data_IF_381864779470
#
_entry.id   IF_381864779470
#
_cell.length_a   1.000
_cell.length_b   1.000
_cell.length_c   1.000
_cell.angle_alpha   90.00
_cell.angle_beta   90.00
_cell.angle_gamma   90.00
#
_symmetry.space_group_name_H-M   'P 1'
#
loop_
_entity.id
_entity.type
_entity.pdbx_description
1 polymer ?
#
# COMPACT_ATOMS: atom_id res chain seq x y z
N UNK A 1 6.50 10.99 6.45
CA UNK A 1 6.90 9.96 6.46
C UNK A 1 6.35 8.81 5.69
N UNK A 2 6.94 7.45 5.12
CA UNK A 2 6.85 6.60 4.00
C UNK A 2 6.79 5.13 4.82
N UNK A 3 5.83 4.50 4.73
CA UNK A 3 6.04 3.03 5.09
C UNK A 3 5.65 2.21 3.56
N UNK A 4 6.91 1.57 3.34
CA UNK A 4 6.58 0.41 1.99
C UNK A 4 7.24 1.51 0.93
N UNK A 5 8.61 2.19 1.27
CA UNK A 5 9.23 2.98 0.17
C UNK A 5 9.89 2.36 -1.19
N UNK A 6 10.36 1.39 -0.59
CA UNK A 6 11.06 0.20 -1.34
C UNK A 6 10.33 -0.52 -2.44
N UNK A 7 8.90 -0.69 -1.69
CA UNK A 7 7.77 -1.23 -3.29
C UNK A 7 7.44 -0.76 -4.03
N UNK A 8 6.76 -1.05 -5.32
CA UNK A 8 6.65 -0.55 -6.58
C UNK A 8 6.03 1.21 -6.91
N UNK A 9 4.86 1.27 -6.15
CA UNK A 9 4.36 2.30 -5.60
C UNK A 9 5.02 3.10 -5.01
N UNK A 10 5.75 3.04 -3.77
CA UNK A 10 6.50 3.81 -2.63
C UNK A 10 7.81 4.34 -3.41
N UNK A 11 8.04 3.55 -4.20
CA UNK A 11 9.46 3.98 -5.05
C UNK A 11 9.38 4.64 -5.93
N UNK A 12 7.83 5.54 -6.18
CA UNK A 12 7.58 6.29 -7.36
C UNK A 12 6.99 7.51 -6.45
N UNK A 13 6.20 6.95 -5.30
CA UNK A 13 6.06 8.11 -4.49
C UNK A 13 7.00 8.85 -3.15
N UNK A 14 8.06 8.43 -3.10
CA UNK A 14 9.05 9.12 -2.19
C UNK A 14 9.74 9.94 -3.65
N UNK A 15 9.99 9.42 -4.70
CA UNK A 15 10.48 10.48 -6.28
C UNK A 15 9.29 11.69 -5.75
N UNK A 16 8.17 11.40 -6.11
CA UNK A 16 7.34 12.36 -6.23
C UNK A 16 7.23 13.65 -5.21
N UNK A 17 7.32 12.53 -3.97
CA UNK A 17 7.48 13.96 -2.87
C UNK A 17 9.13 14.41 -2.85
N UNK A 18 10.23 14.26 -2.97
CA UNK A 18 11.11 14.69 -3.07
C UNK A 18 10.94 15.78 -4.18
N UNK A 19 10.69 15.39 -5.58
CA UNK A 19 10.45 16.02 -6.59
C UNK A 19 9.79 17.55 -6.58
N UNK A 20 8.41 17.53 -5.54
CA UNK A 20 7.46 18.42 -4.99
C UNK A 20 8.25 19.32 -3.54
N UNK A 21 9.51 19.01 -3.74
CA UNK A 21 10.39 19.66 -2.52
C UNK A 21 10.17 19.04 -1.15
N UNK A 22 9.56 17.66 -0.65
CA UNK A 22 9.33 17.34 0.69
C UNK A 22 10.69 16.90 1.23
N UNK A 23 10.96 16.78 2.60
CA UNK A 23 11.63 16.46 3.17
C UNK A 23 10.80 14.57 3.31
N UNK A 24 11.58 13.82 3.20
CA UNK A 24 11.14 12.32 3.45
C UNK A 24 12.08 11.14 4.22
N UNK A 25 11.72 10.77 5.34
CA UNK A 25 11.86 9.47 5.89
C UNK A 25 11.22 8.41 5.67
N UNK A 26 11.66 6.96 5.32
CA UNK A 26 10.97 5.99 4.97
C UNK A 26 11.57 4.89 6.02
N UNK A 27 10.38 4.00 6.11
CA UNK A 27 10.75 2.79 7.00
C UNK A 27 11.10 2.08 6.30
N UNK A 28 12.72 1.17 6.38
CA UNK A 28 12.89 0.43 5.15
C UNK A 28 13.37 -0.81 6.32
N UNK A 29 13.51 -2.06 5.18
CA UNK A 29 14.09 -3.24 5.70
C UNK A 29 15.41 -3.80 5.01
N UNK A 30 15.48 -4.87 4.66
CA UNK A 30 16.79 -5.15 3.62
C UNK A 30 16.68 -4.85 2.39
N UNK A 31 15.90 -4.56 1.42
CA UNK A 31 16.08 -4.09 0.40
C UNK A 31 15.82 -2.97 0.19
N UNK A 32 16.39 -2.42 -0.23
CA UNK A 32 16.79 -0.80 -0.24
C UNK A 32 16.90 -0.05 -1.53
N UNK A 33 16.92 -0.72 -2.40
CA UNK A 33 17.54 -0.78 -4.14
C UNK A 33 16.96 0.91 -4.85
N UNK A 34 15.80 0.31 -4.23
CA UNK A 34 14.56 1.28 -4.61
C UNK A 34 14.74 2.86 -4.31
N UNK A 35 15.48 3.11 -3.45
CA UNK A 35 16.00 4.27 -2.41
C UNK A 35 17.24 4.57 -2.99
N UNK A 36 18.35 4.00 -3.27
CA UNK A 36 19.86 4.26 -3.71
C UNK A 36 19.91 5.27 -4.72
N UNK A 37 20.68 6.66 -4.37
CA UNK A 37 20.85 7.73 -4.99
C UNK A 37 19.45 8.69 -4.84
N UNK A 38 18.75 8.70 -3.99
CA UNK A 38 17.71 9.36 -3.25
C UNK A 38 18.17 10.21 -1.72
N UNK A 39 17.49 11.48 -1.71
CA UNK A 39 18.15 12.37 -0.54
C UNK A 39 16.81 11.55 0.49
N UNK A 40 16.88 10.67 0.74
CA UNK A 40 15.48 9.96 1.80
C UNK A 40 16.12 9.63 3.09
N UNK A 41 15.83 9.92 4.17
CA UNK A 41 15.85 9.67 5.83
C UNK A 41 15.43 8.06 5.81
N UNK A 42 16.62 7.51 5.95
CA UNK A 42 15.96 5.95 6.31
C UNK A 42 15.97 5.03 7.55
N UNK A 43 14.72 4.68 8.28
CA UNK A 43 14.57 4.73 9.08
C UNK A 43 14.48 2.75 9.70
N UNK A 44 14.58 2.64 10.61
CA UNK A 44 14.43 1.14 10.81
C UNK A 44 12.91 0.82 11.92
N UNK A 45 12.23 0.08 11.91
CA UNK A 45 11.25 -0.35 13.44
C UNK A 45 10.38 -1.33 12.58
N UNK A 46 9.83 -1.99 13.53
CA UNK A 46 8.74 -3.01 13.47
C UNK A 46 7.21 -2.66 13.23
N UNK A 47 7.08 -2.07 12.18
CA UNK A 47 5.50 -2.01 11.70
C UNK A 47 4.79 -2.47 12.56
N UNK A 48 4.60 -3.65 13.40
CA UNK A 48 3.76 -4.30 14.27
C UNK A 48 3.72 -3.36 15.77
N UNK A 49 4.87 -2.31 16.32
CA UNK A 49 5.19 -1.97 17.14
C UNK A 49 5.10 -0.38 16.98
N UNK A 50 3.67 -0.54 17.47
CA UNK A 50 2.89 1.17 18.01
C UNK A 50 4.10 2.25 18.75
N UNK A 51 4.81 1.85 19.28
CA UNK A 51 6.23 2.50 19.87
C UNK A 51 7.14 2.93 18.62
N UNK A 52 7.49 2.01 18.32
CA UNK A 52 8.65 2.16 17.10
C UNK A 52 7.84 3.14 15.76
N UNK A 53 6.54 3.06 15.71
CA UNK A 53 5.91 3.81 14.70
C UNK A 53 5.92 5.27 14.63
N UNK A 54 5.44 5.55 16.51
CA UNK A 54 5.37 6.54 16.95
C UNK A 54 6.82 7.59 16.98
N UNK A 55 7.66 6.76 17.35
CA UNK A 55 8.92 7.23 17.86
C UNK A 55 9.26 7.72 16.17
N UNK A 56 9.71 7.07 14.93
CA UNK A 56 10.19 7.33 13.67
C UNK A 56 9.01 8.58 13.01
N UNK A 57 7.94 8.93 13.35
CA UNK A 57 6.66 9.70 12.74
C UNK A 57 6.85 11.37 13.54
N UNK A 58 7.87 11.29 14.45
CA UNK A 58 8.11 12.22 15.53
C UNK A 58 8.56 13.54 14.92
N UNK A 59 7.47 14.10 14.23
CA UNK A 59 7.74 15.49 13.83
C UNK A 59 7.45 15.81 12.35
N UNK A 60 7.05 14.60 11.82
CA UNK A 60 5.95 14.57 10.34
C UNK A 60 4.67 14.71 10.58
N UNK A 61 4.49 15.57 9.38
CA UNK A 61 2.96 16.26 8.86
C UNK A 61 2.27 15.25 8.26
N UNK A 62 2.65 14.70 7.58
CA UNK A 62 1.72 13.65 6.48
C UNK A 62 2.59 12.06 6.67
N UNK A 63 1.45 11.04 6.86
CA UNK A 63 2.00 9.71 6.66
C UNK A 63 1.47 9.09 5.45
N UNK A 64 2.63 8.22 5.32
CA UNK A 64 1.83 7.71 3.34
C UNK A 64 1.80 6.28 3.82
N UNK A 65 0.73 5.28 4.12
CA UNK A 65 1.10 3.32 4.25
C UNK A 65 1.12 2.47 3.33
N UNK A 66 2.40 2.58 2.52
CA UNK A 66 2.05 2.05 1.07
C UNK A 66 2.24 1.12 1.40
N UNK A 67 2.75 0.21 2.75
CA UNK A 67 3.50 -1.34 2.93
C UNK A 67 2.42 -2.07 3.16
N UNK A 68 2.41 -3.22 2.38
CA UNK A 68 1.55 -4.58 2.34
C UNK A 68 2.27 -5.78 1.88
N UNK A 69 1.80 -6.85 2.50
CA UNK A 69 2.43 -8.10 2.38
C UNK A 69 1.35 -8.89 1.32
N UNK A 70 1.49 -9.25 -0.24
CA UNK A 70 0.89 -9.95 -1.39
C UNK A 70 0.92 -10.96 -1.43
N UNK A 71 0.43 -12.75 -1.08
CA UNK A 71 1.02 -13.28 -1.30
C UNK A 71 -0.12 -14.35 -1.57
N UNK A 72 -0.16 -15.20 -2.56
CA UNK A 72 -0.88 -16.37 -2.83
C UNK A 72 -1.13 -17.52 -2.01
N UNK A 73 -0.37 -18.01 -1.81
CA UNK A 73 -0.03 -19.25 -1.21
C UNK A 73 -0.88 -18.93 0.42
N UNK A 74 -1.43 -19.97 0.52
CA UNK A 74 -2.50 -20.29 1.85
C UNK A 74 -1.25 -20.07 2.94
N UNK A 75 -0.18 -20.50 3.13
CA UNK A 75 1.00 -20.40 4.58
C UNK A 75 1.31 -19.51 4.49
N UNK A 76 0.88 -18.01 3.83
CA UNK A 76 1.32 -16.81 3.97
C UNK A 76 0.05 -15.74 4.61
N UNK A 77 -0.90 -16.58 5.01
CA UNK A 77 -2.04 -15.96 5.60
C UNK A 77 -1.90 -15.13 6.81
N UNK A 78 -1.20 -16.04 8.00
CA UNK A 78 -0.96 -14.92 8.87
C UNK A 78 0.08 -14.11 8.83
N UNK A 79 0.84 -14.00 8.47
CA UNK A 79 1.78 -12.88 7.58
C UNK A 79 1.19 -11.63 7.18
N UNK A 80 0.30 -12.46 6.22
CA UNK A 80 -1.02 -11.42 5.89
C UNK A 80 -1.56 -10.24 6.98
N UNK A 81 -2.26 -11.33 7.79
CA UNK A 81 -3.03 -10.89 8.67
C UNK A 81 -2.23 -9.79 9.48
N UNK A 82 -1.13 -10.12 9.95
CA UNK A 82 -0.01 -9.54 11.10
C UNK A 82 0.08 -7.91 10.18
N UNK A 83 0.76 -8.26 9.12
CA UNK A 83 1.05 -7.07 8.26
C UNK A 83 -0.15 -6.04 8.05
N UNK A 84 -0.72 -6.23 7.24
CA UNK A 84 -2.31 -5.76 6.34
C UNK A 84 -3.19 -5.10 7.68
N UNK A 85 -3.02 -6.05 8.41
CA UNK A 85 -4.33 -5.45 9.44
C UNK A 85 -3.60 -5.09 11.13
N UNK A 86 -2.31 -5.60 11.47
CA UNK A 86 -1.96 -5.40 12.85
C UNK A 86 -0.88 -3.97 12.41
N UNK A 87 0.06 -4.21 11.23
CA UNK A 87 0.63 -3.21 11.09
C UNK A 87 0.20 -1.67 10.79
N UNK A 88 -0.86 -1.56 9.85
CA UNK A 88 -2.34 -1.03 9.44
C UNK A 88 -2.23 -0.30 11.04
N UNK A 89 -2.92 -0.87 11.86
CA UNK A 89 -3.74 -0.36 13.16
C UNK A 89 -2.20 0.12 14.20
N UNK A 90 -1.21 -0.17 13.78
CA UNK A 90 -0.23 0.06 14.57
C UNK A 90 0.15 1.43 14.65
N UNK A 91 -0.19 1.59 12.78
CA UNK A 91 0.31 2.57 12.38
C UNK A 91 -0.70 3.82 12.18
N UNK A 92 -1.95 3.43 12.53
CA UNK A 92 -3.12 4.45 12.86
C UNK A 92 -2.78 4.86 14.32
N UNK A 93 -2.89 4.16 15.43
CA UNK A 93 -3.01 4.43 16.47
C UNK A 93 -1.11 5.31 16.91
N UNK A 94 -0.21 4.80 15.99
CA UNK A 94 1.01 5.82 16.15
C UNK A 94 0.73 7.25 15.56
N UNK A 95 0.09 7.66 14.55
CA UNK A 95 -0.18 8.67 13.64
C UNK A 95 -1.00 9.60 14.96
N UNK A 96 -2.24 8.97 15.21
CA UNK A 96 -3.58 9.80 16.34
C UNK A 96 -2.49 10.18 17.21
N UNK A 97 -1.28 9.22 17.96
CA UNK A 97 -0.85 9.89 18.92
C UNK A 97 0.13 11.07 18.56
N UNK A 98 1.04 10.83 17.50
CA UNK A 98 1.53 12.45 17.22
C UNK A 98 0.93 13.06 16.69
N UNK A 99 -0.41 13.38 16.60
CA UNK A 99 -1.36 14.14 15.69
C UNK A 99 -0.54 14.76 14.63
N UNK A 100 -0.18 13.84 13.27
CA UNK A 100 0.31 14.23 11.93
C UNK A 100 -1.36 15.08 11.45
N UNK A 101 -1.27 15.92 10.42
CA UNK A 101 -2.01 15.95 9.83
C UNK A 101 -3.02 15.66 8.54
N UNK A 102 -2.43 14.40 8.77
CA UNK A 102 -2.60 13.96 7.40
C UNK A 102 -2.07 12.33 7.49
N UNK A 103 -3.23 11.38 7.08
CA UNK A 103 -2.60 10.18 6.70
C UNK A 103 -3.26 9.38 5.52
N UNK A 104 -2.20 9.54 4.84
CA UNK A 104 -2.35 8.03 3.55
C UNK A 104 -2.83 6.68 3.59
N UNK A 105 -3.96 5.96 3.44
CA UNK A 105 -4.06 4.69 2.93
C UNK A 105 -4.25 4.29 2.18
N UNK A 106 -3.28 3.19 1.69
CA UNK A 106 -2.98 2.81 0.60
C UNK A 106 -3.85 1.10 0.73
N UNK A 107 -4.98 0.99 0.27
CA UNK A 107 -6.41 0.36 0.45
C UNK A 107 -5.39 -0.57 -1.14
N UNK A 108 -6.95 -1.18 -1.35
CA UNK A 108 -7.51 -1.89 -3.09
C UNK A 108 -8.21 -1.92 -3.28
N UNK A 109 -8.74 -1.50 -4.43
CA UNK A 109 -10.02 -2.52 -4.80
C UNK A 109 -10.50 -3.43 -4.35
N UNK A 110 -9.43 -4.68 -4.09
CA UNK A 110 -9.95 -5.96 -3.58
C UNK A 110 -10.18 -5.52 -2.11
N UNK A 111 -10.62 -4.53 -1.73
CA UNK A 111 -10.78 -4.78 -0.20
C UNK A 111 -12.88 -4.38 -0.20
N UNK A 112 -13.25 -4.15 -1.39
CA UNK A 112 -14.67 -4.53 -1.62
C UNK A 112 -14.94 -5.36 -2.08
N UNK A 113 -16.54 -5.79 -1.80
CA UNK A 113 -16.87 -6.93 -2.46
C UNK A 113 -17.05 -7.10 -3.84
N UNK A 114 -16.43 -7.80 -4.87
CA UNK A 114 -16.05 -8.27 -5.92
C UNK A 114 -17.39 -8.34 -6.82
N UNK A 115 -18.85 -8.28 -6.26
CA UNK A 115 -19.88 -9.18 -7.01
C UNK A 115 -20.74 -8.21 -6.88
N UNK A 116 -22.14 -7.97 -7.75
CA UNK A 116 -22.03 -8.12 -8.97
C UNK A 116 -20.92 -8.02 -9.68
N UNK A 117 -20.78 -8.57 -10.55
CA UNK A 117 -19.77 -8.10 -11.63
C UNK A 117 -20.02 -7.66 -12.86
N UNK A 118 -21.21 -7.56 -13.40
CA UNK A 118 -22.26 -6.49 -14.25
C UNK A 118 -22.39 -5.01 -13.72
N UNK A 119 -21.94 -4.47 -12.58
CA UNK A 119 -21.86 -3.22 -12.05
C UNK A 119 -20.28 -2.79 -11.59
N UNK A 120 -20.56 -1.37 -11.77
CA UNK A 120 -18.80 -0.73 -11.35
C UNK A 120 -18.60 -0.87 -9.91
N UNK A 121 -17.50 -0.72 -9.83
CA UNK A 121 -17.06 -1.37 -8.63
C UNK A 121 -16.76 0.15 -7.84
N UNK A 122 -17.62 0.73 -6.98
CA UNK A 122 -16.76 2.06 -6.52
C UNK A 122 -17.27 1.85 -4.81
N UNK A 123 -16.78 2.83 -3.82
CA UNK A 123 -16.65 3.11 -2.44
C UNK A 123 -17.84 2.77 -1.67
N UNK A 124 -18.85 3.05 -2.74
CA UNK A 124 -20.41 2.73 -1.99
C UNK A 124 -20.50 0.82 -1.74
N UNK A 125 -19.38 0.40 -2.42
CA UNK A 125 -19.84 -1.19 -2.64
C UNK A 125 -19.42 -1.56 -0.83
N UNK A 126 -19.71 -2.67 -0.57
CA UNK A 126 -19.71 -2.99 1.30
C UNK A 126 -18.35 -3.93 1.06
N UNK A 127 -17.46 -3.49 1.96
CA UNK A 127 -15.93 -4.10 2.17
C UNK A 127 -16.30 -5.34 2.44
N UNK A 128 -15.74 -6.32 1.82
CA UNK A 128 -15.48 -7.75 1.48
C UNK A 128 -15.75 -7.75 3.39
N UNK A 129 -16.36 -9.08 4.18
CA UNK A 129 -17.06 -9.81 5.47
C UNK A 129 -16.85 -11.11 5.18
N UNK A 130 -16.49 -11.70 4.22
CA UNK A 130 -16.55 -13.53 4.31
C UNK A 130 -14.93 -13.90 4.36
N UNK A 131 -15.49 -15.03 5.22
CA UNK A 131 -14.25 -16.06 5.36
C UNK A 131 -14.04 -16.79 4.55
N UNK A 132 -14.78 -17.15 3.23
CA UNK A 132 -14.47 -17.45 2.12
C UNK A 132 -13.95 -16.65 1.01
N UNK A 133 -13.77 -15.64 1.01
CA UNK A 133 -13.00 -14.84 0.30
C UNK A 133 -11.60 -14.92 0.40
N UNK A 134 -10.91 -14.48 -0.68
CA UNK A 134 -9.71 -14.74 -0.85
C UNK A 134 -8.80 -14.15 0.50
N UNK A 135 -7.61 -14.41 1.13
CA UNK A 135 -7.16 -13.82 1.98
C UNK A 135 -6.23 -12.20 1.86
N UNK A 136 -6.38 -12.63 0.73
CA UNK A 136 -5.71 -11.12 0.25
C UNK A 136 -6.90 -10.16 0.62
N UNK A 137 -7.94 -10.44 -0.02
CA UNK A 137 -9.45 -9.51 -0.19
C UNK A 137 -9.68 -9.27 0.89
N UNK A 138 -9.70 -10.10 2.38
CA UNK A 138 -10.00 -10.22 3.97
C UNK A 138 -9.20 -9.54 4.22
N UNK A 139 -7.62 -9.26 4.31
CA UNK A 139 -6.70 -8.24 4.74
C UNK A 139 -6.73 -7.13 4.49
N UNK A 140 -6.88 -6.88 3.23
CA UNK A 140 -6.96 -5.39 2.53
C UNK A 140 -8.41 -4.48 3.66
N UNK A 141 -9.60 -5.57 3.31
CA UNK A 141 -11.05 -5.10 3.94
C UNK A 141 -11.08 -4.82 5.31
N UNK A 142 -10.19 -6.01 6.00
CA UNK A 142 -9.71 -5.56 7.82
C UNK A 142 -9.26 -4.29 7.61
N UNK A 143 -7.46 -4.09 7.52
CA UNK A 143 -6.96 -3.28 7.34
C UNK A 143 -7.99 -2.11 7.52
N UNK A 144 -8.40 -1.95 5.88
CA UNK A 144 -9.01 -0.72 5.63
C UNK A 144 -10.42 -0.24 6.79
N UNK A 145 -10.56 -1.27 7.57
CA UNK A 145 -11.58 -1.20 8.87
C UNK A 145 -10.94 -0.18 9.70
N UNK A 146 -9.44 -0.90 10.44
CA UNK A 146 -8.48 -0.31 11.43
C UNK A 146 -8.45 1.43 11.03
N UNK A 147 -8.38 1.68 9.86
CA UNK A 147 -8.61 3.36 9.36
C UNK A 147 -9.30 3.76 9.59
N UNK A 148 -10.68 3.04 9.29
CA UNK A 148 -12.23 3.54 9.74
C UNK A 148 -12.29 3.99 11.22
N UNK A 149 -12.07 2.88 11.83
CA UNK A 149 -11.76 3.38 13.41
C UNK A 149 -10.72 4.31 13.70
N UNK A 150 -9.76 4.54 13.42
CA UNK A 150 -9.25 5.61 13.76
C UNK A 150 -9.25 7.41 13.35
N UNK A 151 -10.45 7.14 11.97
CA UNK A 151 -11.04 8.10 11.78
C UNK A 151 -12.23 8.46 13.20
N UNK A 152 -12.81 7.54 13.38
CA UNK A 152 -13.68 7.50 14.38
C UNK A 152 -13.40 8.37 15.49
N UNK A 153 -12.08 8.39 15.64
CA UNK A 153 -11.19 8.21 16.46
C UNK A 153 -10.50 10.15 16.71
N UNK A 154 -10.48 10.58 15.27
CA UNK A 154 -10.29 12.12 15.01
C UNK A 154 -8.82 11.79 13.87
N UNK A 155 -8.62 10.49 13.67
CA UNK A 155 -7.75 10.92 12.23
C UNK A 155 -7.97 11.13 11.00
N UNK A 156 -7.61 12.25 10.53
CA UNK A 156 -8.07 12.42 9.48
C UNK A 156 -7.11 11.92 8.33
N UNK A 157 -7.78 10.81 7.87
CA UNK A 157 -7.21 9.92 6.71
C UNK A 157 -8.08 10.16 5.27
N UNK A 158 -7.72 9.66 4.32
CA UNK A 158 -7.75 9.37 2.80
C UNK A 158 -7.11 8.00 2.62
N UNK A 159 -7.82 7.12 2.15
CA UNK A 159 -7.77 5.91 1.85
C UNK A 159 -8.02 5.44 0.21
N UNK A 160 -6.86 5.19 0.14
CA UNK A 160 -6.64 5.01 -1.85
C UNK A 160 -7.11 3.87 -2.35
N UNK A 161 -8.05 3.19 -3.42
CA UNK A 161 -8.26 1.82 -3.89
C UNK A 161 -8.16 1.58 -5.14
N UNK A 162 -6.58 1.74 -5.12
CA UNK A 162 -6.14 1.51 -6.61
C UNK A 162 -6.45 -0.07 -7.27
N UNK A 163 -6.39 0.18 -8.62
CA UNK A 163 -6.99 -1.20 -9.15
C UNK A 163 -5.09 -2.25 -9.73
N UNK A 164 -4.86 -2.92 -11.06
CA UNK A 164 -3.74 -3.10 -10.77
C UNK A 164 -2.89 -2.12 -11.42
N UNK A 165 -1.91 -2.11 -10.40
CA UNK A 165 -0.95 -1.11 -10.38
C UNK A 165 0.61 -1.56 -12.06
N UNK A 166 0.85 -0.71 -12.75
CA UNK A 166 1.62 -0.67 -13.76
C UNK A 166 2.67 0.39 -13.64
N UNK A 167 4.18 0.48 -14.21
CA UNK A 167 4.76 1.34 -14.57
C UNK A 167 6.29 1.19 -14.17
N UNK A 168 6.94 2.07 -13.92
CA UNK A 168 8.59 2.11 -13.67
C UNK A 168 9.31 1.83 -12.15
N UNK A 169 10.13 1.81 -12.23
CA UNK A 169 10.86 1.23 -10.61
C UNK A 169 10.32 0.44 -9.64
N UNK A 170 9.67 -0.95 -10.36
CA UNK A 170 8.81 -1.91 -10.24
C UNK A 170 10.70 -2.93 -10.04
N UNK A 171 11.38 -2.80 -8.92
CA UNK A 171 12.93 -3.40 -8.72
C UNK A 171 12.75 -4.66 -8.11
N UNK A 172 11.49 -4.82 -7.66
CA UNK A 172 11.26 -5.94 -7.39
C UNK A 172 10.11 -6.86 -7.80
N UNK A 173 10.33 -7.41 -8.78
CA UNK A 173 9.17 -7.35 -10.11
C UNK A 173 7.97 -7.81 -9.20
N UNK A 174 6.74 -6.83 -9.61
CA UNK A 174 5.26 -7.61 -9.16
C UNK A 174 5.26 -8.72 -10.04
N UNK A 175 3.46 -9.27 -9.53
CA UNK A 175 3.50 -10.34 -10.61
C UNK A 175 3.23 -9.93 -11.61
N UNK A 176 2.15 -8.85 -11.70
CA UNK A 176 1.91 -8.25 -13.56
C UNK A 176 3.79 -8.03 -14.11
N UNK A 177 4.65 -7.42 -13.59
CA UNK A 177 5.81 -6.85 -13.31
C UNK A 177 6.53 -8.36 -14.09
N UNK A 178 6.25 -9.54 -13.41
CA UNK A 178 7.12 -10.69 -13.87
C UNK A 178 6.66 -11.04 -15.31
N UNK A 179 5.15 -11.45 -15.55
CA UNK A 179 4.29 -11.69 -16.29
C UNK A 179 4.49 -10.45 -17.51
N UNK A 180 5.00 -9.15 -17.68
CA UNK A 180 5.41 -8.41 -18.29
C UNK A 180 6.85 -8.58 -19.13
N UNK A 181 7.81 -8.78 -18.11
CA UNK A 181 8.96 -9.70 -18.19
C UNK A 181 9.15 -10.83 -19.25
N UNK A 182 8.31 -11.87 -18.59
CA UNK A 182 8.24 -12.82 -19.52
C UNK A 182 7.74 -13.01 -20.86
N UNK A 183 6.49 -12.34 -21.20
CA UNK A 183 6.15 -11.70 -22.33
C UNK A 183 7.55 -10.79 -23.28
N UNK A 184 7.78 -10.17 -22.59
CA UNK A 184 8.99 -9.26 -23.22
C UNK A 184 9.95 -10.42 -23.55
N UNK A 185 10.43 -11.53 -23.28
CA UNK A 185 11.28 -12.72 -23.05
C UNK A 185 10.85 -13.69 -23.72
N UNK A 186 9.50 -13.49 -24.32
CA UNK A 186 8.89 -14.61 -25.46
C UNK A 186 8.82 -16.23 -24.74
N UNK A 187 8.32 -15.83 -22.93
CA UNK A 187 8.30 -16.89 -22.22
C UNK A 187 6.77 -17.52 -22.25
N UNK A 188 5.70 -16.54 -22.76
CA UNK A 188 4.24 -16.57 -22.53
C UNK A 188 3.73 -17.45 -23.83
N UNK A 189 3.45 -18.85 -23.64
CA UNK A 189 3.53 -19.51 -24.49
C UNK A 189 1.49 -19.69 -24.94
N UNK A 190 0.92 -18.61 -23.95
CA UNK A 190 -0.89 -18.70 -23.90
C UNK A 190 -0.71 -17.19 -23.75
N UNK A 191 -2.03 -16.87 -24.27
CA UNK A 191 -2.66 -15.61 -23.56
C UNK A 191 -3.91 -16.10 -23.71
N UNK A 192 -4.65 -15.78 -22.60
CA UNK A 192 -6.10 -15.49 -22.52
C UNK A 192 -6.60 -14.82 -22.50
N UNK A 193 -8.19 -15.00 -22.73
CA UNK A 193 -9.36 -13.99 -22.77
C UNK A 193 -9.69 -13.04 -21.31
N UNK A 194 -8.73 -13.00 -20.93
CA UNK A 194 -9.08 -11.81 -19.28
C UNK A 194 -8.05 -10.62 -19.52
N UNK A 195 -8.32 -9.65 -18.23
CA UNK A 195 -8.30 -8.41 -18.14
C UNK A 195 -8.43 -7.69 -16.85
N UNK A 196 -7.60 -6.67 -16.33
CA UNK A 196 -7.62 -6.14 -15.37
C UNK A 196 -7.70 -4.46 -16.00
N UNK A 197 -8.67 -3.86 -15.02
CA UNK A 197 -8.43 -2.27 -15.30
C UNK A 197 -7.18 -2.20 -14.72
N UNK A 198 -6.20 -1.38 -15.25
CA UNK A 198 -4.58 -0.82 -15.35
C UNK A 198 -4.25 0.80 -14.86
N UNK A 199 -3.95 1.10 -13.84
CA UNK A 199 -3.87 2.30 -13.92
C UNK A 199 -2.01 2.59 -12.99
N UNK A 200 -1.45 3.79 -14.33
CA UNK A 200 -0.03 4.16 -13.77
C UNK A 200 -0.18 4.08 -12.43
N UNK A 201 1.33 3.82 -11.95
CA UNK A 201 1.71 3.82 -10.80
C UNK A 201 2.30 5.23 -10.68
N UNK A 202 2.38 6.26 -11.39
CA UNK A 202 2.72 7.90 -11.46
C UNK A 202 1.30 8.57 -11.41
N UNK A 203 0.17 8.09 -11.92
CA UNK A 203 -0.90 8.38 -11.35
C UNK A 203 -1.54 8.41 -10.10
N UNK A 204 -1.28 7.36 -9.65
CA UNK A 204 -1.74 6.65 -8.47
C UNK A 204 -0.89 7.28 -7.53
N UNK A 205 0.95 7.26 -7.46
CA UNK A 205 1.52 8.40 -6.72
C UNK A 205 1.33 9.70 -6.75
N UNK A 206 0.58 10.57 -7.46
CA UNK A 206 0.10 11.82 -7.65
C UNK A 206 -0.99 11.78 -6.67
N UNK A 207 -2.19 11.27 -7.48
CA UNK A 207 -3.14 10.92 -6.66
C UNK A 207 -2.83 10.87 -4.78
N UNK A 208 -1.81 9.66 -4.33
CA UNK A 208 -1.61 10.34 -2.91
C UNK A 208 -1.10 11.58 -2.51
N UNK A 209 -0.06 12.20 -3.30
CA UNK A 209 0.42 13.47 -2.63
C UNK A 209 -0.73 14.34 -2.85
N UNK A 210 -1.81 14.21 -3.62
CA UNK A 210 -2.82 15.37 -3.95
C UNK A 210 -3.93 14.92 -2.51
N UNK A 211 -3.88 14.07 -1.87
CA UNK A 211 -5.22 13.70 -1.32
C UNK A 211 -5.07 14.27 -0.19
#
# INVERSE_FOLDING_TARGET
YVTGGSGHLGANLVRGLLDAGHEVSCLVRNDVRALDGLNVERVSGDLLSTEDMAANMQGCDVVFHAAAFVAVEKSDTKMMEEINVGGVRSMAKAALSKGVDKFIHVSSVHAFSQRPTNEPLTESRPLVNSNKAAPYDRTKSAGQREIQSAVEEGLDASILHPTGILGPFDWKPSRMGKVLLDMHRGKMPIAINAGFNWVDVRDVSNTCISA
#
